data_IF_362849653516
#
_entry.id   IF_362849653516
#
_cell.length_a   1.000
_cell.length_b   1.000
_cell.length_c   1.000
_cell.angle_alpha   90.00
_cell.angle_beta   90.00
_cell.angle_gamma   90.00
#
_symmetry.space_group_name_H-M   'P 1'
#
loop_
_entity.id
_entity.type
_entity.pdbx_description
1 polymer ?
#
# COMPACT_ATOMS: atom_id res chain seq x y z
N UNK A 1 -6.39 23.89 12.51
CA UNK A 1 -5.14 24.57 12.03
C UNK A 1 -4.55 23.64 10.99
N UNK A 2 -5.10 24.21 9.34
CA UNK A 2 -4.61 23.39 8.56
C UNK A 2 -3.63 23.53 7.87
N UNK A 3 -2.44 22.62 8.66
CA UNK A 3 -1.41 22.81 7.79
C UNK A 3 -1.14 22.76 6.37
N UNK A 4 -0.46 23.46 5.82
CA UNK A 4 -0.36 23.72 4.35
C UNK A 4 0.35 22.63 3.72
N UNK A 5 0.05 21.49 2.98
CA UNK A 5 0.58 20.85 1.93
C UNK A 5 1.18 21.58 1.20
N UNK A 6 2.88 21.60 1.64
CA UNK A 6 3.85 21.99 0.84
C UNK A 6 4.04 21.34 -0.22
N UNK A 7 4.24 21.76 -1.31
CA UNK A 7 4.42 21.05 -2.57
C UNK A 7 6.39 20.54 -2.43
N UNK A 8 6.23 19.14 -2.20
CA UNK A 8 7.30 18.08 -1.38
C UNK A 8 7.57 17.18 -3.31
N UNK A 9 8.26 17.28 -3.60
CA UNK A 9 8.95 15.97 -4.74
C UNK A 9 9.09 14.57 -4.10
N UNK A 10 9.24 14.00 -4.79
CA UNK A 10 8.67 12.32 -3.91
C UNK A 10 10.59 11.90 -2.78
N UNK A 11 11.24 12.79 -3.87
CA UNK A 11 13.06 12.41 -2.76
C UNK A 11 13.05 12.80 -1.63
N UNK A 12 12.50 14.10 -1.43
CA UNK A 12 12.24 14.55 -0.02
C UNK A 12 10.91 14.59 1.04
N UNK A 13 10.55 13.36 0.98
CA UNK A 13 9.38 12.82 1.83
C UNK A 13 10.26 12.12 2.98
N UNK A 14 9.94 12.44 4.22
CA UNK A 14 10.41 11.76 5.33
C UNK A 14 9.36 10.45 5.64
N UNK A 15 9.83 9.53 6.59
CA UNK A 15 9.19 8.84 7.43
C UNK A 15 7.99 9.20 7.98
N UNK A 16 8.18 10.05 8.70
CA UNK A 16 7.08 10.82 9.36
C UNK A 16 6.05 11.47 8.57
N UNK A 17 6.83 12.23 7.47
CA UNK A 17 5.29 12.84 6.55
C UNK A 17 4.80 11.53 5.63
N UNK A 18 5.07 10.05 5.89
CA UNK A 18 4.29 8.76 5.12
C UNK A 18 3.27 8.93 6.33
N UNK A 19 4.07 8.68 7.76
CA UNK A 19 3.30 8.24 8.45
C UNK A 19 1.74 9.03 8.53
N UNK A 20 2.13 10.64 8.95
CA UNK A 20 0.89 11.53 8.79
C UNK A 20 0.09 11.24 7.60
N UNK A 21 0.39 11.10 6.33
CA UNK A 21 -0.30 10.80 5.01
C UNK A 21 -1.27 9.78 5.57
N UNK A 22 -0.83 8.40 5.91
CA UNK A 22 -1.72 7.34 6.42
C UNK A 22 -2.59 7.54 6.97
N UNK A 23 -2.22 8.13 8.85
CA UNK A 23 -3.43 8.69 9.52
C UNK A 23 -4.45 9.69 9.06
N UNK A 24 -4.17 10.58 7.65
CA UNK A 24 -5.17 11.24 7.35
C UNK A 24 -5.73 9.97 6.22
N UNK A 25 -6.05 9.31 5.94
CA UNK A 25 -6.39 8.15 4.66
C UNK A 25 -8.03 8.10 5.75
N UNK A 26 -8.08 7.51 6.90
CA UNK A 26 -9.59 7.54 7.59
C UNK A 26 -10.75 7.86 7.29
N UNK A 27 -11.56 7.43 6.36
CA UNK A 27 -13.00 8.11 6.19
C UNK A 27 -13.08 8.83 4.43
N UNK A 28 -11.48 8.75 4.16
CA UNK A 28 -11.76 8.93 2.26
C UNK A 28 -12.63 8.17 1.95
N UNK A 29 -13.37 8.87 0.93
CA UNK A 29 -14.70 8.05 0.46
C UNK A 29 -13.42 7.51 -1.68
N UNK A 30 -13.36 6.36 -2.30
CA UNK A 30 -12.49 6.58 -2.87
C UNK A 30 -13.32 7.07 -4.42
N UNK A 31 -12.40 7.64 -5.52
CA UNK A 31 -13.49 7.70 -6.71
C UNK A 31 -13.99 6.56 -7.41
N UNK A 32 -15.28 6.50 -7.67
CA UNK A 32 -16.27 5.41 -8.47
C UNK A 32 -15.54 5.05 -9.38
N UNK A 33 -15.66 3.78 -9.69
CA UNK A 33 -15.37 2.90 -10.85
C UNK A 33 -15.75 3.37 -12.35
N UNK A 34 -15.00 3.04 -13.19
CA UNK A 34 -15.68 4.04 -14.55
C UNK A 34 -15.03 5.14 -15.18
N UNK A 35 -14.65 5.67 -13.45
CA UNK A 35 -14.36 7.21 -13.67
C UNK A 35 -13.01 7.34 -14.91
N UNK A 36 -12.68 7.94 -15.36
CA UNK A 36 -11.49 8.67 -15.87
C UNK A 36 -11.17 9.77 -15.77
N UNK A 37 -9.49 9.78 -15.14
CA UNK A 37 -8.91 11.21 -14.86
C UNK A 37 -7.98 11.18 -15.86
N UNK A 38 -7.48 12.98 -15.92
CA UNK A 38 -6.66 13.20 -16.75
C UNK A 38 -6.17 13.62 -16.35
N UNK A 39 -5.11 14.95 -16.55
CA UNK A 39 -4.12 15.52 -16.49
C UNK A 39 -4.46 17.07 -15.71
N UNK A 40 -4.23 17.12 -14.41
CA UNK A 40 -5.14 18.37 -13.62
C UNK A 40 -6.14 17.89 -12.72
N UNK A 41 -6.60 16.47 -12.66
CA UNK A 41 -7.29 15.87 -11.60
C UNK A 41 -6.93 15.53 -10.45
N UNK A 42 -7.09 16.36 -9.33
CA UNK A 42 -6.79 16.07 -8.04
C UNK A 42 -7.19 15.01 -7.26
N UNK A 43 -8.53 13.93 -7.63
CA UNK A 43 -9.19 13.20 -7.20
C UNK A 43 -8.86 11.82 -6.59
N UNK A 44 -7.24 11.89 -6.59
CA UNK A 44 -6.56 10.44 -6.31
C UNK A 44 -5.21 11.21 -5.75
N UNK A 45 -5.30 12.36 -5.01
CA UNK A 45 -3.95 12.86 -4.27
C UNK A 45 -4.43 12.74 -3.28
N UNK A 46 -5.15 12.16 -2.50
CA UNK A 46 -5.39 12.19 -1.46
C UNK A 46 -4.77 10.26 -0.86
N UNK A 47 -4.98 9.36 -1.97
CA UNK A 47 -5.40 8.28 -2.11
C UNK A 47 -3.69 8.34 -2.85
N UNK A 48 -2.74 8.71 -2.81
CA UNK A 48 -1.47 8.48 -3.54
C UNK A 48 -0.20 9.07 -2.21
N UNK A 49 0.63 8.69 -2.10
CA UNK A 49 1.61 8.69 -1.14
C UNK A 49 1.74 10.39 -1.63
N UNK A 50 2.52 11.55 -0.45
CA UNK A 50 2.73 13.11 -1.01
C UNK A 50 3.58 12.67 -2.07
N UNK A 51 3.84 14.02 -2.92
CA UNK A 51 4.51 13.86 -3.96
C UNK A 51 4.18 12.88 -5.27
N UNK A 52 4.00 12.27 -5.40
CA UNK A 52 3.48 11.00 -6.05
C UNK A 52 2.20 11.50 -7.74
N UNK A 53 1.22 12.39 -6.97
CA UNK A 53 0.31 12.74 -7.76
C UNK A 53 0.84 13.95 -8.85
N UNK A 54 1.84 14.44 -8.67
CA UNK A 54 2.86 15.01 -9.89
C UNK A 54 3.16 14.34 -10.83
N UNK A 55 3.47 12.78 -10.41
CA UNK A 55 4.47 12.05 -11.27
C UNK A 55 3.52 11.70 -12.09
N UNK A 56 2.33 11.75 -11.92
CA UNK A 56 0.75 10.55 -12.79
C UNK A 56 0.59 12.80 -13.59
N UNK A 57 1.11 13.38 -13.44
CA UNK A 57 0.40 15.00 -14.21
C UNK A 57 1.21 15.16 -15.23
N UNK A 58 1.07 14.52 -16.28
CA UNK A 58 1.75 14.78 -17.07
C UNK A 58 0.47 14.86 -18.35
N UNK A 59 1.21 15.73 -19.83
CA UNK A 59 -0.16 16.07 -20.74
C UNK A 59 -0.72 14.45 -21.29
N UNK A 60 -2.07 14.34 -21.34
CA UNK A 60 -1.97 12.85 -22.46
C UNK A 60 -2.40 11.88 -21.56
N UNK A 61 -1.93 11.91 -19.95
CA UNK A 61 -2.72 11.04 -18.84
C UNK A 61 -4.15 10.56 -19.05
N UNK A 62 -4.19 9.34 -18.87
CA UNK A 62 -5.41 8.74 -18.77
C UNK A 62 -5.40 7.47 -17.32
N UNK A 63 -5.92 7.68 -16.63
CA UNK A 63 -6.22 7.00 -15.49
C UNK A 63 -7.86 6.27 -15.50
N UNK A 64 -8.02 5.12 -15.46
CA UNK A 64 -9.58 4.95 -15.39
C UNK A 64 -9.79 4.11 -14.10
N UNK A 65 -10.10 4.50 -13.48
CA UNK A 65 -10.82 3.71 -12.05
C UNK A 65 -11.30 2.32 -12.28
N UNK A 66 -10.72 1.50 -11.13
CA UNK A 66 -11.32 0.18 -12.09
C UNK A 66 -12.39 -0.08 -10.43
N UNK A 67 -13.53 -1.30 -11.11
CA UNK A 67 -14.19 -1.73 -9.76
C UNK A 67 -12.92 -2.84 -9.26
N UNK A 68 -12.99 -2.64 -7.93
CA UNK A 68 -12.43 -3.69 -6.55
C UNK A 68 -12.59 -4.96 -7.02
N UNK A 69 -12.01 -5.43 -6.90
CA UNK A 69 -11.81 -7.41 -7.53
C UNK A 69 -11.11 -8.00 -6.45
N UNK A 70 -11.79 -8.75 -6.19
CA UNK A 70 -10.78 -9.69 -5.11
C UNK A 70 -10.07 -10.40 -6.12
N UNK A 71 -8.38 -9.81 -5.91
CA UNK A 71 -7.67 -10.94 -6.38
C UNK A 71 -7.05 -12.06 -5.68
N UNK A 72 -7.39 -12.81 -6.33
CA UNK A 72 -6.63 -14.75 -5.34
C UNK A 72 -5.39 -14.48 -5.81
N UNK A 73 -4.64 -15.11 -4.71
CA UNK A 73 -3.24 -15.54 -4.66
C UNK A 73 -3.02 -15.96 -5.88
N UNK A 74 -1.93 -16.45 -6.31
CA UNK A 74 -1.65 -17.01 -8.07
C UNK A 74 -1.06 -18.71 -7.05
N UNK A 75 -1.70 -19.84 -7.62
CA UNK A 75 -1.48 -21.46 -6.93
C UNK A 75 -0.59 -21.37 -6.37
N UNK A 76 0.84 -20.95 -7.27
CA UNK A 76 2.18 -21.48 -6.79
C UNK A 76 2.60 -20.76 -5.06
N UNK A 77 1.91 -19.53 -5.05
CA UNK A 77 1.90 -18.86 -3.92
C UNK A 77 1.01 -19.12 -2.50
N UNK A 78 0.23 -20.34 -3.12
CA UNK A 78 -1.19 -20.96 -2.08
C UNK A 78 -0.38 -22.08 -1.64
N UNK A 79 0.25 -22.99 -2.83
CA UNK A 79 1.41 -24.28 -2.21
C UNK A 79 2.41 -23.86 -1.08
N UNK A 80 3.14 -22.79 -1.54
CA UNK A 80 4.16 -22.76 -0.99
C UNK A 80 4.18 -22.13 0.41
N UNK A 81 2.99 -21.57 0.18
CA UNK A 81 2.21 -20.81 1.67
C UNK A 81 1.61 -21.98 2.66
N UNK A 82 1.40 -23.34 1.93
CA UNK A 82 0.91 -24.10 2.55
C UNK A 82 2.62 -24.86 3.02
N UNK A 83 2.94 -25.41 2.53
CA UNK A 83 4.21 -26.37 2.10
C UNK A 83 5.14 -25.72 3.43
N UNK A 84 4.89 -24.14 4.02
CA UNK A 84 5.94 -23.83 4.75
C UNK A 84 5.95 -23.28 6.10
N UNK A 85 4.15 -23.63 5.92
CA UNK A 85 3.09 -23.04 7.12
C UNK A 85 3.66 -23.43 8.58
N UNK A 86 4.27 -22.58 9.60
CA UNK A 86 4.57 -22.68 10.80
C UNK A 86 5.82 -22.86 10.78
N UNK A 87 6.45 -22.95 9.87
CA UNK A 87 8.39 -23.21 10.15
C UNK A 87 8.85 -22.28 10.29
N UNK A 88 8.35 -20.98 10.02
CA UNK A 88 9.12 -19.42 10.16
C UNK A 88 9.34 -19.35 11.57
N UNK A 89 10.58 -18.60 12.28
CA UNK A 89 10.41 -18.55 13.28
C UNK A 89 11.84 -16.77 13.87
N UNK A 90 11.35 -16.24 14.77
CA UNK A 90 12.78 -15.15 15.48
C UNK A 90 13.26 -16.36 16.39
N UNK A 91 14.85 -15.83 16.31
CA UNK A 91 15.40 -16.28 16.96
C UNK A 91 15.42 -15.28 18.49
N UNK A 92 16.58 -15.36 19.12
CA UNK A 92 16.37 -14.50 20.46
C UNK A 92 16.97 -12.94 19.90
N UNK A 93 17.86 -12.88 19.12
CA UNK A 93 18.48 -11.94 18.65
C UNK A 93 17.38 -11.17 17.34
N UNK A 94 16.19 -11.37 16.76
CA UNK A 94 15.37 -11.13 15.71
C UNK A 94 15.72 -11.57 15.08
N UNK A 95 16.68 -12.52 14.60
CA UNK A 95 16.91 -13.34 13.25
C UNK A 95 15.78 -13.85 12.25
N UNK A 96 15.38 -14.01 11.56
CA UNK A 96 14.15 -14.67 10.90
C UNK A 96 14.58 -16.30 10.55
N UNK A 97 14.35 -17.00 11.27
CA UNK A 97 15.00 -18.38 10.96
C UNK A 97 14.24 -18.94 9.91
N UNK A 98 14.39 -20.03 9.16
CA UNK A 98 13.13 -21.10 8.33
C UNK A 98 12.30 -20.27 7.58
N UNK A 99 12.22 -18.80 7.07
CA UNK A 99 11.72 -18.51 6.04
C UNK A 99 12.07 -18.93 4.75
N UNK A 100 11.52 -19.92 3.84
CA UNK A 100 11.77 -20.20 2.26
C UNK A 100 10.45 -19.55 2.04
N UNK A 101 9.16 -19.01 1.71
CA UNK A 101 8.67 -18.82 0.79
C UNK A 101 6.47 -18.60 1.43
N UNK A 102 6.04 -18.05 1.07
CA UNK A 102 4.75 -17.62 1.05
C UNK A 102 4.28 -16.92 2.22
N UNK A 103 3.25 -17.33 3.50
CA UNK A 103 3.06 -16.92 4.54
C UNK A 103 3.46 -17.75 5.48
N UNK A 104 4.52 -18.40 6.28
CA UNK A 104 4.80 -18.97 7.24
C UNK A 104 4.52 -18.83 8.00
N UNK A 105 3.97 -17.73 8.67
CA UNK A 105 3.72 -17.11 10.02
C UNK A 105 2.15 -17.58 10.13
N UNK A 106 1.48 -18.36 11.45
CA UNK A 106 0.19 -18.44 11.77
C UNK A 106 -0.65 -17.09 12.01
N UNK A 107 -1.05 -16.31 11.42
CA UNK A 107 -1.64 -15.13 11.64
C UNK A 107 -2.51 -15.41 13.47
N UNK A 108 -3.17 -15.98 13.81
CA UNK A 108 -3.77 -16.68 15.08
C UNK A 108 -2.75 -15.98 16.49
N UNK A 109 -1.20 -16.78 15.91
CA UNK A 109 -0.29 -15.95 16.79
C UNK A 109 0.38 -14.70 16.66
N UNK A 110 -0.53 -13.86 16.24
CA UNK A 110 0.01 -12.26 15.69
C UNK A 110 -0.69 -11.42 16.32
N UNK A 111 -1.95 -11.54 15.63
CA UNK A 111 -3.18 -11.20 15.94
C UNK A 111 -3.84 -10.42 17.12
N UNK A 112 -2.84 -10.64 18.41
CA UNK A 112 -3.06 -10.66 19.36
C UNK A 112 -3.09 -9.32 20.42
N UNK A 113 -2.34 -8.26 19.56
CA UNK A 113 -2.24 -6.98 19.71
C UNK A 113 -3.18 -5.94 19.70
#
# INVERSE_FOLDING_TARGET
MLSSLATLASDDISREDLIAWIASGDGLTPPQAGKTLEAGDNAITAFLPPGYANEYNFPGVRLEIQATTQFKPHQVYVEASAAHYGTARLAADGALQNYVAGRPFDPVLFEQA
#
